data_IF_945868104855
#
_entry.id   IF_945868104855
#
_cell.length_a   1.000
_cell.length_b   1.000
_cell.length_c   1.000
_cell.angle_alpha   90.00
_cell.angle_beta   90.00
_cell.angle_gamma   90.00
#
_symmetry.space_group_name_H-M   'P 1'
#
loop_
_entity.id
_entity.type
_entity.pdbx_description
1 polymer ?
#
# COMPACT_ATOMS: atom_id res chain seq x y z
N UNK A 1 -7.20 31.56 -35.05
CA UNK A 1 -6.41 30.25 -34.19
C UNK A 1 -4.93 30.79 -33.43
N UNK A 2 -4.78 31.99 -33.10
CA UNK A 2 -3.75 32.68 -32.20
C UNK A 2 -4.82 32.74 -30.71
N UNK A 3 -5.35 33.35 -30.93
CA UNK A 3 -6.26 33.81 -29.90
C UNK A 3 -7.09 32.62 -28.68
N UNK A 4 -7.29 31.09 -29.56
CA UNK A 4 -7.86 30.67 -28.61
C UNK A 4 -6.76 29.33 -28.34
N UNK A 5 -5.07 29.53 -28.86
CA UNK A 5 -4.05 28.74 -28.32
C UNK A 5 -3.85 29.77 -27.23
N UNK A 6 -3.92 30.86 -26.90
CA UNK A 6 -3.44 31.95 -25.70
C UNK A 6 -4.60 31.37 -24.53
N UNK A 7 -6.13 31.23 -24.80
CA UNK A 7 -7.13 31.30 -23.98
C UNK A 7 -6.49 29.93 -23.56
N UNK A 8 -6.45 28.86 -23.75
CA UNK A 8 -5.77 27.50 -23.29
C UNK A 8 -4.71 27.61 -22.75
N UNK A 9 -3.80 28.30 -23.22
CA UNK A 9 -2.12 28.46 -22.53
C UNK A 9 -2.74 28.71 -20.80
N UNK A 10 -3.34 29.85 -21.11
CA UNK A 10 -4.24 30.55 -19.79
C UNK A 10 -4.34 29.61 -18.98
N UNK A 11 -5.77 29.32 -19.84
CA UNK A 11 -6.71 28.04 -18.53
C UNK A 11 -5.65 26.97 -17.80
N UNK A 12 -4.57 26.56 -18.87
CA UNK A 12 -3.59 25.41 -18.48
C UNK A 12 -3.06 26.02 -17.19
N UNK A 13 -2.43 27.18 -17.78
CA UNK A 13 -2.00 27.76 -16.31
C UNK A 13 -2.25 27.96 -14.78
N UNK A 14 -3.62 28.42 -15.50
CA UNK A 14 -4.65 28.87 -14.34
C UNK A 14 -5.39 27.05 -13.35
N UNK A 15 -5.21 26.78 -14.07
CA UNK A 15 -5.31 25.31 -13.34
C UNK A 15 -4.21 24.44 -12.87
N UNK A 16 -2.81 24.69 -13.60
CA UNK A 16 -1.41 24.45 -12.90
C UNK A 16 -1.21 25.63 -11.71
N UNK A 17 -1.58 26.33 -11.62
CA UNK A 17 -1.42 27.51 -10.38
C UNK A 17 -2.05 26.99 -9.09
N UNK A 18 -3.49 26.58 -9.51
CA UNK A 18 -4.34 26.46 -8.17
C UNK A 18 -3.92 25.13 -7.76
N UNK A 19 -2.99 24.38 -8.32
CA UNK A 19 -3.21 22.81 -7.98
C UNK A 19 -1.82 22.94 -6.29
N UNK A 20 -0.96 24.17 -6.46
CA UNK A 20 0.35 24.53 -5.73
C UNK A 20 -0.55 24.84 -4.44
N UNK A 21 -0.85 26.24 -4.95
CA UNK A 21 -1.42 27.28 -3.98
C UNK A 21 -2.49 26.78 -2.91
N UNK A 22 -3.10 25.46 -3.33
CA UNK A 22 -3.85 24.78 -2.23
C UNK A 22 -2.89 23.86 -1.69
N UNK A 23 -1.99 23.32 -2.05
CA UNK A 23 -0.82 22.17 -0.77
C UNK A 23 -0.45 23.48 -0.13
N UNK A 24 -0.08 24.03 -0.52
CA UNK A 24 0.55 25.44 0.81
C UNK A 24 -0.31 25.88 1.79
N UNK A 25 -1.75 26.23 1.63
CA UNK A 25 -2.47 26.46 2.38
C UNK A 25 -2.78 25.49 3.45
N UNK A 26 -2.87 24.25 2.48
CA UNK A 26 -3.73 23.08 3.15
C UNK A 26 -2.18 22.98 4.22
N UNK A 27 -1.21 22.88 3.90
CA UNK A 27 -0.12 22.30 5.09
C UNK A 27 0.13 23.36 6.13
N UNK A 28 -0.08 24.34 5.64
CA UNK A 28 -0.15 25.88 6.99
C UNK A 28 -1.24 25.64 8.02
N UNK A 29 -2.68 24.85 7.56
CA UNK A 29 -3.97 24.56 7.76
C UNK A 29 -3.78 23.36 9.16
N UNK A 30 -3.31 22.41 8.39
CA UNK A 30 -2.57 21.61 9.12
C UNK A 30 -1.15 21.58 10.12
N UNK A 31 -0.26 22.52 10.24
CA UNK A 31 0.35 23.01 10.73
C UNK A 31 -0.17 23.44 12.11
N UNK A 32 -1.10 24.55 11.63
CA UNK A 32 -1.82 25.21 13.08
C UNK A 32 -2.46 24.10 13.66
N UNK A 33 -3.58 23.52 13.44
CA UNK A 33 -4.64 22.20 14.07
C UNK A 33 -3.17 21.39 14.73
N UNK A 34 -2.45 20.98 13.80
CA UNK A 34 -1.22 19.62 14.47
C UNK A 34 -0.69 20.60 15.85
N UNK A 35 -0.62 22.26 16.20
CA UNK A 35 -0.07 22.76 16.76
C UNK A 35 -0.92 23.09 17.97
N UNK A 36 -2.23 22.67 17.95
CA UNK A 36 -3.39 23.07 19.04
C UNK A 36 -3.06 21.67 20.07
N UNK A 37 -2.81 20.30 19.35
CA UNK A 37 -2.74 19.18 19.75
C UNK A 37 -4.31 19.17 20.27
N UNK A 38 -5.55 19.23 19.47
CA UNK A 38 -6.46 18.92 19.87
C UNK A 38 -6.74 17.71 18.51
N UNK A 39 -6.98 16.64 19.31
CA UNK A 39 -7.02 15.12 18.67
C UNK A 39 -8.95 15.44 17.63
N UNK A 40 -9.88 15.71 18.16
CA UNK A 40 -11.03 16.12 17.33
C UNK A 40 -11.06 16.73 16.21
N UNK A 41 -10.14 18.17 16.52
CA UNK A 41 -9.89 18.40 15.73
C UNK A 41 -8.87 18.28 14.69
N UNK A 42 -7.92 17.51 14.94
CA UNK A 42 -7.04 17.10 13.82
C UNK A 42 -7.52 15.87 12.70
N UNK A 43 -9.02 15.08 13.74
CA UNK A 43 -9.49 14.16 12.94
C UNK A 43 -10.29 14.85 11.93
N UNK A 44 -11.06 15.85 12.15
CA UNK A 44 -12.11 16.53 11.65
C UNK A 44 -11.15 17.04 10.15
N UNK A 45 -10.08 17.07 9.94
CA UNK A 45 -9.42 18.05 9.23
C UNK A 45 -8.58 17.30 8.06
N UNK A 46 -8.07 16.24 8.83
CA UNK A 46 -6.78 15.54 8.10
C UNK A 46 -7.43 14.69 6.50
N UNK A 47 -8.71 14.92 6.67
CA UNK A 47 -9.66 14.53 5.36
C UNK A 47 -9.40 15.23 4.20
N UNK A 48 -9.08 16.38 4.28
CA UNK A 48 -8.93 17.86 3.62
C UNK A 48 -7.49 17.27 2.94
N UNK A 49 -6.59 17.11 3.54
CA UNK A 49 -5.27 17.04 3.99
C UNK A 49 -4.78 15.72 2.99
N UNK A 50 -5.52 14.32 3.56
CA UNK A 50 -5.87 13.42 2.42
C UNK A 50 -5.79 13.55 1.13
N UNK A 51 -7.07 13.97 0.69
CA UNK A 51 -7.58 14.60 -0.89
C UNK A 51 -6.19 15.09 -1.34
N UNK A 52 -5.34 15.76 -0.98
CA UNK A 52 -4.23 16.58 -1.29
C UNK A 52 -3.12 16.07 -1.84
N UNK A 53 -2.65 15.02 -0.56
CA UNK A 53 -2.16 13.89 -1.05
C UNK A 53 -2.26 12.71 -2.13
N UNK A 54 -3.18 12.56 -1.74
CA UNK A 54 -3.61 11.42 -2.76
C UNK A 54 -3.38 11.94 -4.36
N UNK A 55 -3.98 13.53 -4.26
CA UNK A 55 -3.60 14.22 -5.67
C UNK A 55 -2.10 14.39 -6.29
N UNK A 56 -1.61 14.74 -5.14
CA UNK A 56 -0.14 14.66 -5.26
C UNK A 56 0.44 13.39 -5.85
N UNK A 57 0.45 12.48 -5.39
CA UNK A 57 0.55 11.01 -6.28
C UNK A 57 -0.64 10.82 -7.55
N UNK A 58 -1.85 11.20 -7.99
CA UNK A 58 -2.33 11.37 -9.19
C UNK A 58 -1.73 11.43 -10.06
N UNK A 59 -1.40 12.67 -9.39
CA UNK A 59 -1.00 14.28 -10.76
C UNK A 59 0.66 13.88 -10.87
N UNK A 60 1.22 13.49 -9.95
CA UNK A 60 3.20 13.19 -10.38
C UNK A 60 3.56 14.41 -10.07
N UNK A 61 3.09 15.36 -9.52
CA UNK A 61 3.97 16.66 -9.00
C UNK A 61 4.31 16.46 -7.50
N UNK A 62 5.47 16.44 -7.75
CA UNK A 62 6.40 16.35 -6.45
C UNK A 62 7.01 17.94 -6.38
N UNK A 63 6.62 18.38 -4.93
CA UNK A 63 7.30 19.62 -4.74
C UNK A 63 8.11 19.44 -3.08
N UNK A 64 8.79 20.72 -2.84
CA UNK A 64 9.39 20.68 -1.17
C UNK A 64 8.34 20.59 -0.57
N UNK A 65 7.19 21.57 -0.60
CA UNK A 65 6.18 21.71 -0.08
C UNK A 65 5.29 20.19 0.24
N UNK A 66 5.23 19.93 -1.05
CA UNK A 66 4.68 18.47 -0.98
C UNK A 66 5.19 17.67 0.20
N UNK A 67 6.42 17.32 0.58
CA UNK A 67 7.24 16.79 0.87
C UNK A 67 6.78 17.19 2.86
N UNK A 68 6.66 18.36 3.53
CA UNK A 68 6.19 19.06 4.50
C UNK A 68 5.12 18.51 4.54
N UNK A 69 4.10 18.37 3.45
CA UNK A 69 2.62 18.34 3.73
C UNK A 69 2.87 16.97 4.10
N UNK A 70 3.08 16.29 3.43
CA UNK A 70 3.12 14.33 3.99
C UNK A 70 3.17 13.98 5.92
N UNK A 71 4.67 14.84 5.94
CA UNK A 71 5.09 15.42 7.04
C UNK A 71 3.87 15.34 8.14
N UNK A 72 3.49 16.97 7.64
CA UNK A 72 1.76 17.09 9.27
C UNK A 72 0.74 16.54 9.43
N UNK A 73 0.84 15.78 7.80
CA UNK A 73 -0.65 14.44 8.04
C UNK A 73 0.01 13.24 8.87
N UNK A 74 1.44 12.84 8.69
CA UNK A 74 2.10 12.24 9.77
C UNK A 74 1.70 12.43 11.47
N UNK A 75 1.95 13.65 11.53
CA UNK A 75 1.53 14.54 12.92
C UNK A 75 -0.22 13.96 12.98
N UNK A 76 -0.59 14.42 12.25
CA UNK A 76 -2.07 14.32 12.71
C UNK A 76 -2.89 12.99 12.57
N UNK A 77 -2.22 12.00 12.02
CA UNK A 77 -2.51 10.52 12.47
C UNK A 77 -1.60 10.08 13.63
N UNK A 78 -0.60 10.76 14.04
CA UNK A 78 0.15 10.37 15.75
C UNK A 78 -0.84 11.00 16.86
N UNK A 79 -1.25 11.91 16.99
CA UNK A 79 -2.68 12.38 17.60
C UNK A 79 -3.67 11.62 17.46
N UNK A 80 -4.11 10.85 16.39
CA UNK A 80 -5.26 9.90 16.63
C UNK A 80 -4.76 8.54 16.83
N UNK A 81 -3.25 8.02 17.08
CA UNK A 81 -3.05 6.99 16.82
C UNK A 81 -3.65 5.98 15.56
N UNK A 82 -3.65 6.82 14.59
CA UNK A 82 -3.55 5.86 13.27
C UNK A 82 -2.30 5.38 13.04
N UNK A 83 -1.52 4.60 13.34
CA UNK A 83 0.13 4.36 13.08
C UNK A 83 0.26 4.00 12.04
N UNK A 84 -0.89 3.36 11.09
CA UNK A 84 -0.95 2.57 9.75
C UNK A 84 -0.62 3.46 8.96
N UNK A 85 -1.66 5.01 9.22
CA UNK A 85 -1.74 5.93 8.18
C UNK A 85 -0.62 6.86 8.56
N UNK A 86 0.14 6.86 9.62
CA UNK A 86 1.00 7.65 10.22
C UNK A 86 2.47 7.07 9.53
N UNK A 87 2.68 5.54 9.71
CA UNK A 87 3.92 5.18 9.02
C UNK A 87 3.88 5.40 7.08
N UNK A 88 2.43 5.22 6.44
CA UNK A 88 2.51 5.32 5.27
C UNK A 88 2.60 6.60 4.85
N UNK A 89 1.85 7.63 6.01
CA UNK A 89 2.15 9.13 4.85
C UNK A 89 3.70 9.25 5.41
N UNK A 90 4.86 8.99 6.58
CA UNK A 90 5.88 9.13 6.14
C UNK A 90 6.91 8.23 4.62
N UNK A 91 5.97 7.12 4.42
CA UNK A 91 6.69 6.52 3.52
C UNK A 91 6.48 7.49 2.28
N UNK A 92 4.88 8.24 2.05
CA UNK A 92 4.88 8.96 0.91
C UNK A 92 6.35 9.92 0.57
N UNK A 93 6.27 10.29 1.72
CA UNK A 93 7.97 11.65 2.57
C UNK A 93 9.02 11.22 1.64
N UNK A 94 9.13 9.72 2.25
CA UNK A 94 10.87 9.28 2.06
C UNK A 94 10.65 8.48 0.23
N UNK A 95 9.41 8.41 -0.09
CA UNK A 95 9.57 7.71 -1.51
C UNK A 95 9.66 8.90 -2.03
N UNK A 96 8.86 9.28 -2.21
CA UNK A 96 8.30 10.51 -3.36
C UNK A 96 9.36 12.29 -3.51
N UNK A 97 9.46 12.07 -1.82
CA UNK A 97 10.50 13.08 -1.62
C UNK A 97 11.75 13.09 -1.23
N UNK A 98 12.53 12.29 -1.52
CA UNK A 98 13.91 11.74 -0.93
C UNK A 98 14.73 13.03 -0.08
N UNK A 99 15.33 14.08 -1.07
CA UNK A 99 15.78 15.18 -0.59
C UNK A 99 15.36 15.56 -0.04
N UNK A 100 13.79 15.97 0.49
CA UNK A 100 13.42 16.69 1.46
C UNK A 100 13.04 16.09 2.50
N UNK A 101 12.80 14.59 2.96
CA UNK A 101 12.56 13.96 3.87
C UNK A 101 13.83 13.51 4.75
N UNK A 102 14.65 13.89 4.87
CA UNK A 102 15.87 13.50 6.06
C UNK A 102 15.66 14.81 7.15
N UNK A 103 14.83 14.45 8.28
CA UNK A 103 14.12 14.56 9.25
C UNK A 103 14.47 13.66 10.57
N UNK A 104 15.46 13.99 11.48
CA UNK A 104 15.30 13.10 12.55
C UNK A 104 14.04 12.65 12.89
N UNK A 105 13.12 13.75 13.53
CA UNK A 105 11.60 13.92 14.04
C UNK A 105 10.70 12.64 12.95
N UNK A 106 10.90 12.92 11.49
CA UNK A 106 10.24 11.95 10.71
C UNK A 106 10.72 10.50 11.25
N UNK A 107 12.06 10.30 10.76
CA UNK A 107 12.54 8.90 11.45
C UNK A 107 11.90 8.06 12.70
N UNK A 108 11.99 8.92 13.34
CA UNK A 108 11.77 8.71 15.06
C UNK A 108 10.39 8.37 14.75
N UNK A 109 9.41 9.28 14.45
CA UNK A 109 7.91 8.73 14.57
C UNK A 109 7.99 7.59 13.40
N UNK A 110 8.57 7.47 12.38
CA UNK A 110 8.21 5.82 11.60
C UNK A 110 8.90 4.72 12.36
N UNK A 111 9.52 5.03 12.84
CA UNK A 111 10.13 3.48 13.77
C UNK A 111 9.17 3.65 14.91
N UNK A 112 8.93 4.52 15.54
CA UNK A 112 7.48 4.18 16.60
C UNK A 112 6.31 4.14 15.99
N UNK A 113 5.36 4.03 15.11
CA UNK A 113 4.61 4.12 14.12
C UNK A 113 4.86 2.61 13.77
N UNK A 114 5.77 1.73 13.16
CA UNK A 114 6.39 0.82 12.88
C UNK A 114 6.53 -0.20 14.32
N UNK A 115 6.67 -0.04 15.45
CA UNK A 115 6.74 -0.60 17.02
C UNK A 115 5.38 -0.85 16.66
N UNK A 116 4.34 0.14 17.28
CA UNK A 116 2.84 -0.31 17.14
C UNK A 116 2.15 -0.78 16.07
N UNK A 117 2.65 -0.69 14.94
CA UNK A 117 2.20 -1.99 13.89
C UNK A 117 2.91 -3.81 14.49
N UNK A 118 3.52 -3.52 15.09
CA UNK A 118 4.21 -4.56 15.61
C UNK A 118 5.86 -5.39 15.27
N UNK A 119 6.29 -4.38 14.53
CA UNK A 119 7.52 -4.59 13.28
C UNK A 119 8.32 -4.70 14.01
N UNK A 120 9.10 -5.10 14.20
CA UNK A 120 10.91 -5.18 14.96
C UNK A 120 11.70 -3.71 14.43
N UNK A 121 11.82 -3.53 15.02
CA UNK A 121 13.34 -2.08 14.61
C UNK A 121 13.68 -2.61 13.41
N UNK A 122 14.12 -3.99 13.10
CA UNK A 122 15.14 -3.92 11.72
C UNK A 122 14.26 -4.17 10.71
N UNK A 123 13.21 -4.43 10.92
CA UNK A 123 11.91 -4.42 9.58
C UNK A 123 11.93 -3.13 9.48
N UNK A 124 11.42 -2.08 10.58
CA UNK A 124 11.31 -0.70 10.30
C UNK A 124 11.93 0.23 9.64
N UNK A 125 13.80 -0.05 10.06
CA UNK A 125 15.36 0.34 9.15
C UNK A 125 15.04 0.09 8.29
N UNK A 126 14.48 -1.04 7.87
CA UNK A 126 14.96 -1.50 6.44
C UNK A 126 13.28 -1.00 5.54
N UNK A 127 12.43 -1.11 5.65
CA UNK A 127 11.52 -0.03 5.12
C UNK A 127 11.67 1.19 5.30
N UNK A 128 12.33 1.78 6.37
CA UNK A 128 12.27 3.34 5.96
C UNK A 128 13.92 3.36 5.09
N UNK A 129 14.97 2.37 4.81
CA UNK A 129 16.17 3.07 3.99
C UNK A 129 16.17 1.87 2.80
N UNK A 130 15.35 1.12 3.00
CA UNK A 130 15.63 0.53 1.39
C UNK A 130 14.76 1.33 0.10
N UNK A 131 14.42 2.83 0.73
CA UNK A 131 14.10 3.78 -0.06
C UNK A 131 15.17 4.19 -0.59
N UNK A 132 16.79 3.96 0.31
CA UNK A 132 17.87 4.89 -0.30
C UNK A 132 18.79 3.86 -1.04
N UNK A 133 18.61 2.52 -0.87
CA UNK A 133 19.81 1.66 -1.61
C UNK A 133 19.11 1.65 -3.13
N UNK A 134 18.15 1.90 -3.77
CA UNK A 134 17.12 1.98 -4.93
C UNK A 134 17.87 2.54 -5.95
N UNK A 135 18.69 3.86 -5.80
CA UNK A 135 18.82 4.91 -6.71
C UNK A 135 17.27 5.68 -7.36
N UNK A 136 17.05 6.06 -5.84
CA UNK A 136 15.78 7.04 -6.20
C UNK A 136 16.52 8.41 -6.97
N UNK A 137 16.35 8.48 -8.18
CA UNK A 137 16.91 9.47 -9.02
C UNK A 137 15.38 10.29 -9.12
N UNK A 138 15.74 11.31 -8.83
CA UNK A 138 14.71 12.61 -8.63
C UNK A 138 13.45 12.70 -9.50
N UNK A 139 13.79 12.11 -10.87
CA UNK A 139 12.99 12.07 -11.69
C UNK A 139 12.57 10.56 -12.40
N UNK A 140 12.80 9.54 -11.01
CA UNK A 140 12.19 8.11 -11.66
C UNK A 140 10.60 7.98 -10.63
N UNK A 141 9.77 8.69 -11.03
CA UNK A 141 8.23 8.64 -10.50
C UNK A 141 7.48 7.50 -10.14
N UNK A 142 7.42 6.48 -11.53
CA UNK A 142 7.48 5.02 -11.79
C UNK A 142 8.31 4.42 -10.40
N UNK A 143 9.52 4.61 -10.44
CA UNK A 143 10.20 3.58 -9.40
C UNK A 143 10.08 3.99 -8.05
N UNK A 144 9.66 5.13 -7.70
CA UNK A 144 9.60 5.55 -6.72
C UNK A 144 7.92 5.14 -6.12
N UNK A 145 7.19 5.20 -6.96
CA UNK A 145 5.30 4.58 -6.93
C UNK A 145 5.86 3.40 -6.54
N UNK A 146 6.63 2.55 -7.47
CA UNK A 146 6.41 0.98 -6.93
C UNK A 146 7.53 0.62 -5.16
N UNK A 147 8.70 1.33 -4.94
CA UNK A 147 8.95 1.32 -3.44
C UNK A 147 8.00 1.81 -2.71
N UNK A 148 7.03 2.93 -2.64
CA UNK A 148 6.26 3.12 -2.02
C UNK A 148 5.19 2.12 -1.69
N UNK A 149 4.44 1.31 -2.61
CA UNK A 149 3.76 0.16 -2.77
C UNK A 149 4.18 -1.17 -2.46
N UNK A 150 5.31 -0.94 -2.17
CA UNK A 150 6.34 -2.48 -1.26
C UNK A 150 6.28 -2.25 -0.03
N UNK A 151 6.85 -1.02 0.18
CA UNK A 151 7.16 -0.70 1.71
C UNK A 151 5.67 -1.21 2.63
N UNK A 152 4.38 -0.09 1.87
CA UNK A 152 2.93 -0.13 2.04
C UNK A 152 2.54 -1.21 2.22
N UNK A 153 2.69 -2.49 1.42
CA UNK A 153 2.14 -3.86 1.97
C UNK A 153 2.54 -4.01 2.93
N UNK A 154 4.52 -3.80 3.36
CA UNK A 154 4.63 -4.53 4.33
C UNK A 154 4.15 -4.19 5.75
N UNK A 155 3.32 -3.08 5.74
CA UNK A 155 3.39 -2.10 7.34
C UNK A 155 1.59 -2.77 7.63
N UNK A 156 1.22 -4.03 7.13
CA UNK A 156 -0.03 -4.51 6.59
C UNK A 156 -1.11 -4.24 8.23
N UNK A 157 -1.73 -2.76 7.63
CA UNK A 157 -2.94 -1.93 8.02
C UNK A 157 -3.42 -2.17 7.31
N UNK A 158 -4.72 -2.36 7.81
CA UNK A 158 -6.01 -2.50 7.15
C UNK A 158 -6.60 -0.74 6.38
N UNK A 159 -6.30 -0.01 6.90
CA UNK A 159 -6.23 1.57 6.38
C UNK A 159 -5.56 1.90 5.05
N UNK A 160 -3.95 1.30 5.57
CA UNK A 160 -2.80 1.60 4.27
C UNK A 160 -3.46 1.06 2.98
N UNK A 161 -3.83 -1.12 2.88
CA UNK A 161 -4.26 -1.26 2.67
C UNK A 161 -5.60 -0.78 1.70
N UNK A 162 -6.78 -0.20 1.94
CA UNK A 162 -7.83 0.59 1.77
C UNK A 162 -7.18 1.80 0.89
N UNK A 163 -6.48 2.36 1.01
CA UNK A 163 -5.56 3.49 0.01
C UNK A 163 -4.50 2.80 -1.13
N UNK A 164 -3.57 1.58 -0.75
CA UNK A 164 -3.30 0.74 -1.91
C UNK A 164 -3.99 0.97 -2.91
N UNK A 165 -5.32 0.04 -2.79
CA UNK A 165 -6.30 -0.33 -3.28
C UNK A 165 -6.59 0.47 -4.32
N UNK A 166 -7.04 2.18 -3.63
CA UNK A 166 -7.62 3.05 -4.31
C UNK A 166 -6.44 3.45 -5.55
N UNK A 167 -5.09 3.75 -5.14
CA UNK A 167 -3.90 3.80 -6.45
C UNK A 167 -3.77 3.01 -7.54
N UNK A 168 -4.52 1.66 -7.08
CA UNK A 168 -3.93 0.67 -7.65
C UNK A 168 -3.82 0.96 -9.35
N UNK A 169 -5.15 2.05 -9.46
CA UNK A 169 -5.38 1.85 -11.03
C UNK A 169 -4.39 2.66 -11.62
N UNK A 170 -3.86 3.48 -10.76
CA UNK A 170 -2.75 4.40 -11.73
C UNK A 170 -1.42 3.86 -11.35
N UNK A 171 -1.09 2.65 -10.66
CA UNK A 171 -0.05 1.60 -10.87
C UNK A 171 0.01 0.97 -12.02
N UNK A 172 -0.70 0.69 -12.43
CA UNK A 172 -1.58 0.04 -13.58
C UNK A 172 -0.95 0.58 -15.20
N UNK A 173 -1.67 2.12 -15.03
CA UNK A 173 -2.21 3.06 -16.10
C UNK A 173 -0.24 3.00 -16.33
N UNK A 174 1.01 3.39 -15.25
CA UNK A 174 2.43 3.83 -15.35
C UNK A 174 2.80 2.70 -15.99
N UNK A 175 2.42 1.15 -16.39
CA UNK A 175 2.81 0.18 -17.33
C UNK A 175 4.38 0.21 -16.28
N UNK A 176 4.51 -0.06 -15.07
CA UNK A 176 5.13 -0.68 -14.20
C UNK A 176 5.10 -1.61 -13.90
N UNK A 177 6.33 -2.50 -14.02
CA UNK A 177 6.23 -4.02 -13.66
C UNK A 177 5.70 -4.35 -12.68
N UNK A 178 4.58 -4.81 -12.38
CA UNK A 178 3.98 -5.04 -11.07
C UNK A 178 4.78 -6.76 -10.94
N UNK A 179 5.80 -6.21 -9.72
CA UNK A 179 6.20 -7.74 -9.01
C UNK A 179 5.22 -8.84 -8.35
N UNK A 180 5.93 -9.55 -8.17
CA UNK A 180 5.36 -10.96 -7.80
C UNK A 180 4.61 -11.16 -6.28
N UNK A 181 4.61 -10.25 -5.12
CA UNK A 181 4.43 -9.77 -4.10
C UNK A 181 3.31 -8.63 -4.22
N UNK A 182 3.41 -7.52 -5.04
CA UNK A 182 2.27 -7.09 -5.42
C UNK A 182 1.15 -7.59 -6.11
N UNK A 183 1.24 -8.49 -6.75
CA UNK A 183 0.03 -8.99 -7.92
C UNK A 183 -0.69 -10.28 -6.61
N UNK A 184 0.34 -10.64 -5.83
CA UNK A 184 -0.24 -11.62 -4.60
C UNK A 184 -1.10 -10.71 -3.66
N UNK A 185 -0.58 -9.63 -3.08
CA UNK A 185 -0.91 -8.62 -2.38
C UNK A 185 -2.46 -8.61 -2.65
N UNK A 186 -2.41 -7.73 -3.77
CA UNK A 186 -4.07 -7.39 -4.62
C UNK A 186 -4.77 -8.54 -4.34
N UNK A 187 -4.69 -10.15 -4.95
CA UNK A 187 -4.84 -10.72 -4.67
C UNK A 187 -5.91 -11.07 -3.60
N UNK A 188 -5.25 -11.52 -2.54
CA UNK A 188 -5.45 -11.35 -1.25
C UNK A 188 -6.26 -10.50 -0.79
N UNK A 189 -5.85 -9.33 -0.90
CA UNK A 189 -6.95 -8.07 -0.55
C UNK A 189 -8.42 -8.01 -1.35
N UNK A 190 -8.50 -8.83 -2.88
CA UNK A 190 -9.84 -8.49 -3.46
C UNK A 190 -10.52 -9.75 -2.88
N UNK A 191 -10.16 -10.88 -2.34
CA UNK A 191 -11.33 -12.03 -1.56
C UNK A 191 -10.75 -12.03 -0.61
N UNK A 192 -10.54 -10.54 0.10
CA UNK A 192 -11.37 -9.82 1.38
C UNK A 192 -10.60 -11.21 2.87
N UNK A 193 -9.45 -11.08 2.25
CA UNK A 193 -8.09 -12.14 3.29
C UNK A 193 -7.95 -11.20 4.25
N UNK A 194 -7.93 -11.42 5.32
CA UNK A 194 -8.03 -10.73 6.86
C UNK A 194 -6.27 -10.90 7.50
N UNK A 195 -6.16 -9.73 8.05
CA UNK A 195 -4.71 -9.08 7.54
C UNK A 195 -3.58 -10.28 8.15
N UNK A 196 -4.25 -11.03 9.51
CA UNK A 196 -3.24 -12.08 9.85
C UNK A 196 -2.79 -12.73 9.01
N UNK A 197 -3.42 -12.83 8.12
CA UNK A 197 -3.50 -14.22 7.16
C UNK A 197 -2.24 -13.55 6.02
N UNK A 198 -2.95 -12.29 5.30
CA UNK A 198 -1.71 -11.30 4.88
C UNK A 198 -0.91 -11.64 5.00
N UNK A 199 -0.28 -11.02 6.70
CA UNK A 199 0.71 -11.00 7.06
C UNK A 199 1.30 -12.05 6.74
N UNK A 200 1.15 -13.45 7.10
CA UNK A 200 1.83 -14.64 7.47
C UNK A 200 2.12 -15.10 6.16
N UNK A 201 1.05 -15.05 4.32
CA UNK A 201 1.51 -15.33 3.15
C UNK A 201 2.82 -14.38 2.57
N UNK A 202 2.52 -13.11 3.15
CA UNK A 202 3.52 -12.08 2.41
C UNK A 202 4.69 -12.13 2.95
N UNK A 203 4.69 -12.52 4.07
CA UNK A 203 6.31 -13.19 5.00
C UNK A 203 6.91 -14.27 4.54
N UNK A 204 6.49 -15.45 3.94
CA UNK A 204 7.15 -16.20 3.51
C UNK A 204 8.08 -15.86 2.11
N UNK A 205 9.37 -16.82 2.38
CA UNK A 205 10.67 -16.27 1.28
C UNK A 205 10.43 -17.24 0.07
N UNK A 206 9.55 -17.73 -0.12
CA UNK A 206 9.33 -18.12 -1.33
C UNK A 206 8.66 -17.61 -2.52
N UNK A 207 9.18 -16.86 -2.36
CA UNK A 207 8.48 -15.61 -4.07
C UNK A 207 9.07 -16.06 -5.19
N UNK A 208 8.50 -17.50 -5.19
CA UNK A 208 9.16 -17.79 -6.93
C UNK A 208 8.11 -17.29 -7.39
N UNK A 209 8.42 -16.28 -8.66
CA UNK A 209 7.67 -15.98 -9.60
C UNK A 209 6.95 -16.24 -10.58
N UNK A 210 7.44 -17.82 -10.65
CA UNK A 210 6.57 -18.84 -11.61
C UNK A 210 5.39 -19.67 -10.39
N UNK A 211 5.10 -19.10 -9.80
CA UNK A 211 4.28 -19.82 -8.44
C UNK A 211 2.72 -19.25 -9.35
N UNK A 212 1.62 -19.85 -9.02
CA UNK A 212 0.58 -18.75 -9.11
C UNK A 212 0.51 -17.88 -7.78
N UNK A 213 -0.27 -17.09 -7.61
CA UNK A 213 -0.63 -16.00 -6.64
C UNK A 213 -1.23 -16.88 -5.21
N UNK A 214 -2.09 -17.80 -5.52
CA UNK A 214 -2.89 -18.84 -4.80
C UNK A 214 -1.72 -19.44 -3.95
N UNK A 215 -0.75 -20.27 -5.04
CA UNK A 215 -0.07 -20.97 -4.04
C UNK A 215 0.45 -20.80 -2.65
N UNK A 216 0.17 -21.21 -1.56
CA UNK A 216 0.68 -21.33 0.01
C UNK A 216 0.81 -22.32 0.78
N UNK A 217 2.27 -22.16 0.61
CA UNK A 217 3.07 -23.58 1.35
C UNK A 217 2.07 -24.52 2.58
N UNK A 218 1.35 -23.41 3.27
CA UNK A 218 0.21 -23.60 4.48
C UNK A 218 -0.51 -24.63 3.92
N UNK A 219 -1.11 -25.46 3.59
CA UNK A 219 -1.74 -26.24 3.37
C UNK A 219 -3.43 -26.30 3.86
N UNK A 220 -3.96 -25.66 4.78
CA UNK A 220 -4.57 -24.70 5.99
C UNK A 220 -5.17 -23.38 5.66
N UNK A 221 -3.98 -23.23 5.60
CA UNK A 221 -4.06 -21.48 4.38
C UNK A 221 -4.69 -21.55 3.23
N UNK A 222 -3.67 -22.26 2.46
CA UNK A 222 -3.76 -22.26 0.91
C UNK A 222 -5.63 -22.63 0.28
N UNK A 223 -5.76 -23.83 1.28
CA UNK A 223 -7.46 -24.18 1.18
C UNK A 223 -8.44 -22.91 1.50
N UNK A 224 -8.14 -22.27 2.41
CA UNK A 224 -8.52 -20.98 2.99
C UNK A 224 -8.73 -20.01 1.92
N UNK A 225 -7.39 -20.02 1.48
CA UNK A 225 -7.43 -19.08 0.17
C UNK A 225 -8.21 -19.14 -0.85
N UNK A 226 -8.34 -20.26 -1.62
CA UNK A 226 -9.29 -20.94 -2.63
C UNK A 226 -10.24 -20.59 -2.19
N UNK A 227 -11.36 -21.39 -0.97
CA UNK A 227 -12.74 -21.03 -0.96
C UNK A 227 -13.00 -19.48 -0.82
N UNK A 228 -12.11 -18.64 -0.48
CA UNK A 228 -12.15 -17.30 -0.75
C UNK A 228 -12.94 -16.59 -2.02
N UNK A 229 -11.46 -17.33 -2.77
CA UNK A 229 -11.43 -16.73 -4.20
C UNK A 229 -12.39 -17.43 -4.91
N UNK A 230 -12.80 -18.45 -4.54
CA UNK A 230 -13.94 -19.17 -4.90
C UNK A 230 -15.61 -18.78 -5.05
N UNK A 231 -15.62 -18.26 -3.43
CA UNK A 231 -16.60 -17.79 -3.17
C UNK A 231 -16.92 -15.91 -3.53
N UNK A 232 -15.69 -15.56 -3.49
CA UNK A 232 -15.42 -14.28 -4.22
C UNK A 232 -16.06 -14.17 -6.06
N UNK A 233 -15.62 -14.77 -6.81
CA UNK A 233 -15.29 -14.58 -7.85
C UNK A 233 -16.97 -15.52 -8.81
N UNK A 234 -17.44 -16.27 -7.58
CA UNK A 234 -18.68 -16.72 -7.54
C UNK A 234 -19.89 -15.53 -7.76
N UNK A 235 -20.07 -14.89 -6.62
CA UNK A 235 -20.22 -13.42 -6.20
C UNK A 235 -20.13 -12.47 -7.14
N UNK A 236 -18.88 -12.47 -7.93
CA UNK A 236 -19.33 -11.40 -8.97
C UNK A 236 -19.17 -12.16 -10.55
N UNK A 237 -19.94 -12.93 -10.37
CA UNK A 237 -20.69 -13.86 -11.65
C UNK A 237 -19.72 -14.51 -13.01
N UNK A 238 -18.30 -14.49 -12.03
CA UNK A 238 -17.08 -14.76 -12.63
C UNK A 238 -17.20 -16.62 -13.12
N UNK A 239 -18.23 -16.94 -13.18
CA UNK A 239 -18.67 -18.72 -12.60
C UNK A 239 -17.50 -19.24 -13.90
N UNK A 240 -16.77 -19.31 -14.52
CA UNK A 240 -15.23 -20.51 -15.46
C UNK A 240 -14.22 -20.10 -13.63
N UNK A 241 -13.69 -19.14 -13.37
CA UNK A 241 -12.53 -18.50 -12.90
C UNK A 241 -12.68 -19.08 -11.41
N UNK A 242 -14.82 -19.32 -10.62
CA UNK A 242 -14.70 -19.76 -9.69
C UNK A 242 -14.41 -21.40 -9.52
N UNK A 243 -15.46 -22.01 -10.84
CA UNK A 243 -15.27 -23.31 -10.90
C UNK A 243 -13.49 -23.56 -10.94
N UNK A 244 -13.07 -22.90 -11.30
CA UNK A 244 -11.56 -23.13 -11.07
C UNK A 244 -10.66 -23.22 -10.15
N UNK A 245 -10.89 -22.43 -9.16
CA UNK A 245 -10.41 -22.39 -7.77
C UNK A 245 -11.28 -23.78 -6.94
N UNK A 246 -12.55 -23.63 -7.21
CA UNK A 246 -13.17 -24.98 -6.24
C UNK A 246 -12.50 -26.53 -7.23
N UNK A 247 -12.02 -26.40 -8.61
CA UNK A 247 -11.44 -27.74 -8.88
C UNK A 247 -10.00 -27.84 -7.87
N UNK A 248 -9.02 -26.99 -8.22
CA UNK A 248 -7.77 -26.94 -7.29
C UNK A 248 -7.80 -27.38 -5.75
N UNK A 249 -9.24 -26.40 -5.25
CA UNK A 249 -9.43 -26.68 -3.99
C UNK A 249 -9.70 -28.54 -3.74
N UNK A 250 -10.10 -28.97 -4.44
CA UNK A 250 -10.41 -30.73 -4.38
C UNK A 250 -9.10 -31.55 -4.80
N UNK A 251 -8.38 -30.71 -5.62
CA UNK A 251 -7.11 -31.71 -5.94
C UNK A 251 -6.02 -31.38 -4.06
N UNK A 252 -6.46 -30.80 -3.51
CA UNK A 252 -5.80 -30.49 -2.42
C UNK A 252 -6.40 -31.28 -1.33
N UNK A 253 -7.68 -31.62 -1.17
CA UNK A 253 -8.37 -32.74 -0.31
C UNK A 253 -8.16 -34.03 -0.50
N UNK A 254 -8.08 -34.54 -2.20
CA UNK A 254 -7.69 -35.31 -2.50
C UNK A 254 -6.09 -36.24 -2.07
N UNK A 255 -5.38 -35.02 -2.27
CA UNK A 255 -4.16 -35.48 -1.93
C UNK A 255 -4.12 -35.58 -0.48
N UNK A 256 -4.60 -35.05 0.91
CA UNK A 256 -4.14 -35.42 2.05
C UNK A 256 -5.33 -36.53 2.69
N UNK A 257 -6.38 -36.81 1.58
CA UNK A 257 -6.64 -38.11 1.97
C UNK A 257 -6.11 -39.26 1.50
N UNK A 258 -5.37 -39.43 0.45
CA UNK A 258 -4.71 -40.50 -0.24
C UNK A 258 -3.07 -40.41 0.39
N UNK A 259 -2.34 -39.26 1.49
CA UNK A 259 -1.38 -39.26 2.41
C UNK A 259 -1.95 -39.94 3.59
N UNK A 260 -3.21 -40.12 4.25
CA UNK A 260 -3.57 -40.33 5.48
C UNK A 260 -3.69 -41.98 5.19
N UNK A 261 -4.39 -42.47 4.35
CA UNK A 261 -4.63 -43.92 3.69
C UNK A 261 -3.05 -44.69 3.64
N UNK A 262 -2.31 -44.03 2.98
CA UNK A 262 -0.93 -44.46 2.79
C UNK A 262 -0.36 -44.54 4.03
N UNK A 263 0.01 -43.83 4.71
CA UNK A 263 0.00 -43.71 6.00
C UNK A 263 -0.62 -44.86 7.33
N UNK A 264 -2.10 -44.88 7.26
CA UNK A 264 -2.72 -46.12 7.86
C UNK A 264 -1.86 -47.66 7.56
N UNK A 265 -1.99 -47.31 5.96
CA UNK A 265 -1.67 -48.68 5.65
C UNK A 265 0.15 -48.95 5.73
N UNK A 266 1.03 -47.83 6.81
CA UNK A 266 2.40 -48.06 6.86
C UNK A 266 2.16 -48.30 8.15
N UNK A 267 1.28 -48.69 8.95
CA UNK A 267 1.28 -48.95 10.31
C UNK A 267 0.44 -49.91 10.77
N UNK A 268 -0.63 -50.32 10.07
CA UNK A 268 -0.60 -51.50 9.82
C UNK A 268 -0.06 -52.90 9.50
N UNK A 269 1.04 -52.76 8.59
CA UNK A 269 2.29 -54.24 8.23
C UNK A 269 3.25 -53.89 9.60
#
# INVERSE_FOLDING_TARGET
>A
MKRYILILLVLISVTNLFSQDNVLIEFKYLQLVNAQGDKDLAEDNYRNAEIICDSIIINSHISEVNAHMFFELAKSYELNEEYGLMAFSLLRQRCLAPNDSFNIEGQRLFEEACLRLQLTHKQARLLYYNTETKNITKNNYPAQLSILYQNSILLFDASVDAKLMKYYSLYNTQKLEIDYMHQQWQFLTMIDLGMKKKKRILSQKSVNSQKEYWEIEDNKLHKRVLMRAEHYYRKSDANAEAKYYLEEYKKLELSVFNKIQRSWRLLLN
#
